data_IF_737731762286
#
_entry.id   IF_737731762286
#
_cell.length_a   1.000
_cell.length_b   1.000
_cell.length_c   1.000
_cell.angle_alpha   90.00
_cell.angle_beta   90.00
_cell.angle_gamma   90.00
#
_symmetry.space_group_name_H-M   'P 1'
#
loop_
_entity.id
_entity.type
_entity.pdbx_description
1 polymer ?
#
# COMPACT_ATOMS: atom_id res chain seq x y z
N UNK A 1 27.15 -3.56 -18.55
CA UNK A 1 25.95 -3.11 -18.05
C UNK A 1 25.71 -3.66 -16.16
N UNK A 2 25.74 -2.75 -15.57
CA UNK A 2 25.44 -2.21 -14.34
C UNK A 2 24.10 -2.89 -13.41
N UNK A 3 24.38 -4.55 -13.47
CA UNK A 3 22.86 -5.02 -12.72
C UNK A 3 22.27 -4.16 -11.56
N UNK A 4 21.18 -2.89 -11.46
CA UNK A 4 20.57 -2.54 -10.41
C UNK A 4 19.96 -3.56 -9.90
N UNK A 5 20.12 -3.85 -8.87
CA UNK A 5 19.35 -4.73 -8.04
C UNK A 5 18.08 -3.96 -7.04
N UNK A 6 16.97 -4.45 -7.37
CA UNK A 6 15.67 -3.60 -6.14
C UNK A 6 16.38 -4.79 -4.99
N UNK A 7 16.83 -3.75 -3.67
CA UNK A 7 17.47 -4.30 -2.49
C UNK A 7 15.78 -5.23 -1.99
N UNK A 8 16.19 -6.60 -1.09
CA UNK A 8 15.42 -7.40 -0.48
C UNK A 8 14.79 -6.74 0.24
N UNK A 9 14.69 -5.85 1.09
CA UNK A 9 14.15 -5.08 1.92
C UNK A 9 12.80 -4.36 1.72
N UNK A 10 13.28 -3.34 0.16
CA UNK A 10 11.68 -2.59 -0.52
C UNK A 10 10.97 -4.01 -1.08
N UNK A 11 11.23 -4.71 -0.90
CA UNK A 11 10.24 -5.83 -1.59
C UNK A 11 9.05 -6.20 -0.64
N UNK A 12 9.88 -6.83 0.91
CA UNK A 12 9.65 -7.65 1.62
C UNK A 12 8.41 -6.36 2.76
N UNK A 13 8.93 -4.93 2.64
CA UNK A 13 8.04 -3.81 2.93
C UNK A 13 6.83 -3.69 2.00
N UNK A 14 6.54 -3.73 1.05
CA UNK A 14 6.09 -3.61 0.12
C UNK A 14 4.53 -4.87 0.28
N UNK A 15 5.26 -6.06 -0.25
CA UNK A 15 4.39 -6.94 -0.04
C UNK A 15 3.68 -7.31 1.67
N UNK A 16 4.73 -7.36 2.42
CA UNK A 16 3.98 -7.00 3.97
C UNK A 16 3.09 -6.37 4.20
N UNK A 17 2.90 -5.32 3.53
CA UNK A 17 2.00 -4.14 3.82
C UNK A 17 0.58 -4.82 2.52
N UNK A 18 0.94 -4.99 0.99
CA UNK A 18 0.02 -5.17 0.51
C UNK A 18 -0.80 -6.69 1.23
N UNK A 19 0.07 -7.68 1.99
CA UNK A 19 -0.75 -8.83 2.67
C UNK A 19 -1.27 -8.63 3.51
N UNK A 20 -1.40 -7.29 4.59
CA UNK A 20 -1.68 -6.60 5.86
C UNK A 20 -3.11 -5.96 4.48
N UNK A 21 -2.96 -5.01 3.94
CA UNK A 21 -4.32 -4.87 3.29
C UNK A 21 -5.38 -5.77 2.32
N UNK A 22 -4.55 -6.80 1.87
CA UNK A 22 -5.67 -7.71 1.43
C UNK A 22 -6.02 -8.77 2.42
N UNK A 23 -5.35 -9.30 3.70
CA UNK A 23 -6.04 -9.68 4.89
C UNK A 23 -7.04 -9.22 5.60
N UNK A 24 -6.96 -7.44 5.64
CA UNK A 24 -7.53 -6.88 6.57
C UNK A 24 -9.27 -6.34 5.39
N UNK A 25 -9.31 -6.54 3.86
CA UNK A 25 -9.94 -6.55 3.18
C UNK A 25 -11.00 -8.11 2.75
N UNK A 26 -10.14 -8.68 2.91
CA UNK A 26 -11.27 -9.97 2.75
C UNK A 26 -11.07 -10.94 3.65
N UNK A 27 -10.49 -10.71 4.32
CA UNK A 27 -10.58 -12.09 5.15
C UNK A 27 -10.60 -11.96 6.99
N UNK A 28 -10.46 -10.51 7.45
CA UNK A 28 -10.70 -9.75 8.90
C UNK A 28 -12.37 -8.89 8.90
N UNK A 29 -12.82 -9.09 9.59
CA UNK A 29 -13.95 -8.82 10.21
C UNK A 29 -13.73 -7.30 10.61
N UNK A 30 -14.35 -6.37 10.23
CA UNK A 30 -14.52 -4.77 10.32
C UNK A 30 -14.21 -4.72 11.98
N UNK A 31 -13.45 -4.58 12.77
CA UNK A 31 -13.81 -3.86 14.18
C UNK A 31 -13.13 -5.05 15.52
N UNK A 32 -13.20 -6.03 14.49
CA UNK A 32 -12.54 -7.58 15.44
C UNK A 32 -11.02 -7.59 15.84
N UNK A 33 -10.51 -7.75 16.75
CA UNK A 33 -8.98 -8.09 17.03
C UNK A 33 -8.26 -7.87 16.48
N UNK A 34 -8.06 -9.15 15.72
CA UNK A 34 -6.78 -9.41 14.19
C UNK A 34 -6.69 -7.85 13.61
N UNK A 35 -8.27 -7.45 12.97
CA UNK A 35 -8.28 -6.60 12.17
C UNK A 35 -7.41 -5.22 12.57
N UNK A 36 -7.87 -5.30 13.76
CA UNK A 36 -7.10 -4.05 14.55
C UNK A 36 -5.19 -4.13 15.09
N UNK A 37 -5.25 -5.48 15.20
CA UNK A 37 -3.85 -5.67 15.15
C UNK A 37 -2.85 -5.44 14.42
N UNK A 38 -3.43 -6.37 12.98
CA UNK A 38 -3.07 -6.29 12.01
C UNK A 38 -3.18 -4.80 10.96
N UNK A 39 -3.90 -3.62 11.07
CA UNK A 39 -3.66 -2.44 11.28
C UNK A 39 -2.84 -1.57 11.98
N UNK A 40 -2.46 -1.61 13.43
CA UNK A 40 -1.04 -1.68 13.56
C UNK A 40 0.16 -2.09 13.33
N UNK A 41 -0.09 -3.57 12.84
CA UNK A 41 1.02 -3.83 11.84
C UNK A 41 1.63 -3.11 10.98
N UNK A 42 0.52 -3.23 9.93
CA UNK A 42 0.60 -2.58 8.70
C UNK A 42 1.37 -1.40 8.93
N UNK A 43 0.64 -0.30 10.00
CA UNK A 43 1.18 0.77 10.26
C UNK A 43 2.84 0.65 10.63
N UNK A 44 3.17 0.12 11.63
CA UNK A 44 4.76 -0.15 11.37
C UNK A 44 5.56 0.27 10.56
N UNK A 45 4.76 -1.34 9.57
CA UNK A 45 5.21 -1.66 8.44
C UNK A 45 5.93 -0.09 7.25
N UNK A 46 4.18 0.67 7.38
CA UNK A 46 4.55 1.67 6.59
C UNK A 46 5.76 2.87 7.45
N UNK A 47 5.76 2.77 8.60
CA UNK A 47 6.47 3.79 9.35
C UNK A 47 8.29 3.48 8.58
N UNK A 48 8.57 1.85 8.94
CA UNK A 48 9.92 1.64 8.31
C UNK A 48 10.44 1.46 7.02
N UNK A 49 9.44 1.50 6.48
CA UNK A 49 9.19 1.53 4.50
C UNK A 49 9.94 3.34 4.57
N UNK A 50 8.92 4.24 4.57
CA UNK A 50 9.34 5.81 5.29
C UNK A 50 11.09 6.13 5.99
N UNK A 51 11.21 5.61 6.48
CA UNK A 51 12.55 5.77 7.36
C UNK A 51 14.08 5.34 6.55
N UNK A 52 13.18 3.88 5.78
CA UNK A 52 14.18 3.41 4.70
C UNK A 52 14.18 3.72 3.57
N UNK A 53 14.33 5.15 3.11
CA UNK A 53 14.12 5.88 2.05
C UNK A 53 15.19 5.76 1.68
N UNK A 54 16.35 5.26 0.61
CA UNK A 54 17.57 5.37 -0.09
C UNK A 54 17.12 6.69 -1.71
N UNK A 55 17.55 7.46 -1.44
CA UNK A 55 17.02 8.50 -3.03
C UNK A 55 18.17 7.95 -3.91
N UNK A 56 17.58 6.96 -4.67
CA UNK A 56 18.06 6.83 -5.92
C UNK A 56 16.98 7.31 -7.06
N UNK A 57 18.50 7.96 -7.76
CA UNK A 57 17.87 8.70 -9.10
C UNK A 57 16.57 7.94 -10.19
N UNK A 58 15.58 8.17 -10.06
CA UNK A 58 14.35 7.53 -11.42
C UNK A 58 14.85 7.60 -12.09
N UNK A 59 15.32 6.82 -13.12
CA UNK A 59 15.76 6.95 -14.82
C UNK A 59 14.37 7.02 -15.37
N UNK A 60 13.33 6.53 -15.22
CA UNK A 60 12.44 6.61 -15.93
C UNK A 60 11.39 6.62 -15.28
N UNK A 61 9.98 7.50 -15.50
CA UNK A 61 9.35 8.14 -14.59
C UNK A 61 7.46 8.13 -15.53
N UNK A 62 6.24 7.02 -15.42
CA UNK A 62 5.22 7.22 -15.02
C UNK A 62 4.21 8.33 -15.00
N UNK A 63 4.15 9.42 -15.46
CA UNK A 63 3.67 10.27 -14.84
C UNK A 63 2.28 10.36 -14.24
N UNK A 64 1.34 9.33 -14.83
CA UNK A 64 0.34 9.13 -14.93
C UNK A 64 0.62 7.97 -13.10
N UNK A 65 1.07 6.66 -13.13
CA UNK A 65 1.46 6.34 -12.24
C UNK A 65 1.66 7.05 -10.79
N UNK A 66 2.29 8.15 -10.67
CA UNK A 66 2.32 8.81 -9.84
C UNK A 66 1.21 9.77 -8.69
N UNK A 67 0.23 9.41 -9.52
CA UNK A 67 -0.97 10.26 -8.84
C UNK A 67 -1.78 8.76 -8.02
N UNK A 68 -1.77 8.13 -8.53
CA UNK A 68 -2.83 6.47 -7.95
C UNK A 68 -1.36 5.98 -6.58
N UNK A 69 -0.12 6.43 -6.82
CA UNK A 69 0.82 5.97 -5.38
C UNK A 69 0.49 7.03 -4.38
N UNK A 70 0.53 8.33 -4.95
CA UNK A 70 0.27 9.17 -4.27
C UNK A 70 -1.27 9.43 -3.06
N UNK A 71 -2.26 8.74 -3.90
CA UNK A 71 -3.92 8.37 -3.31
C UNK A 71 -3.81 7.29 -2.81
N UNK A 72 -3.42 5.91 -2.88
CA UNK A 72 -3.39 5.07 -2.21
C UNK A 72 -2.51 5.70 -0.81
N UNK A 73 -1.24 6.56 -0.33
CA UNK A 73 -0.84 6.57 0.58
C UNK A 73 -1.45 7.77 1.30
N UNK A 74 -2.16 8.32 1.35
CA UNK A 74 -3.12 9.19 1.40
C UNK A 74 -4.58 8.52 2.06
N UNK A 75 -4.80 7.64 1.63
CA UNK A 75 -5.81 6.51 1.96
C UNK A 75 -5.30 5.63 3.40
N UNK A 76 -3.77 5.14 3.00
CA UNK A 76 -3.36 4.65 3.60
C UNK A 76 -3.16 5.10 5.14
N UNK A 77 -2.74 6.68 4.99
CA UNK A 77 -2.35 7.15 5.62
C UNK A 77 -3.98 7.64 6.90
N UNK A 78 -5.18 8.00 5.90
CA UNK A 78 -6.64 8.15 6.38
C UNK A 78 -6.78 6.99 7.53
N UNK A 79 -7.01 5.77 6.96
CA UNK A 79 -7.19 4.66 7.71
C UNK A 79 -6.63 4.27 8.45
N UNK A 80 -5.12 5.02 8.85
CA UNK A 80 -4.27 4.75 10.14
C UNK A 80 -4.60 5.36 11.41
N UNK A 81 -4.78 7.16 11.05
CA UNK A 81 -5.51 7.58 11.67
C UNK A 81 -7.13 7.58 12.13
N UNK A 82 -7.90 7.12 11.66
CA UNK A 82 -9.73 6.84 11.71
C UNK A 82 -9.48 5.48 12.40
N UNK A 83 -8.50 4.53 11.94
CA UNK A 83 -8.36 3.05 12.44
C UNK A 83 -7.82 3.47 14.30
N UNK A 84 -6.57 4.20 14.38
CA UNK A 84 -6.27 4.71 16.47
C UNK A 84 -7.32 5.58 16.62
N UNK A 85 -7.98 6.47 15.90
CA UNK A 85 -9.51 7.21 16.53
C UNK A 85 -10.79 6.12 17.21
N UNK A 86 -10.86 4.97 16.77
CA UNK A 86 -11.66 4.44 16.84
C UNK A 86 -11.31 3.31 17.96
N UNK A 87 -10.32 3.39 17.76
CA UNK A 87 -9.46 2.93 19.38
C UNK A 87 -9.75 3.63 20.74
N UNK A 88 -10.23 4.44 20.51
CA UNK A 88 -10.03 5.73 21.61
C UNK A 88 -11.25 5.67 22.13
N UNK A 89 -11.24 5.92 23.73
CA UNK A 89 -12.64 6.29 24.60
C UNK A 89 -13.70 6.89 23.93
N UNK A 90 -13.15 8.38 23.36
CA UNK A 90 -13.77 9.17 22.79
C UNK A 90 -14.66 8.99 21.73
N UNK A 91 -14.21 8.32 21.18
CA UNK A 91 -14.74 7.32 19.76
C UNK A 91 -15.26 6.60 19.31
N UNK A 92 -15.36 5.33 20.96
CA UNK A 92 -16.03 4.00 20.69
C UNK A 92 -17.22 4.31 20.22
N UNK A 93 -17.28 3.25 19.32
CA UNK A 93 -18.83 2.99 18.81
C UNK A 93 -19.61 4.13 17.93
N UNK A 94 -18.77 5.05 17.51
CA UNK A 94 -18.78 6.61 16.88
C UNK A 94 -19.01 6.09 15.23
N UNK A 95 -20.37 5.88 14.83
CA UNK A 95 -20.80 5.03 13.41
C UNK A 95 -20.64 5.98 12.59
N UNK A 96 -20.59 7.16 12.85
CA UNK A 96 -19.75 8.50 11.54
C UNK A 96 -18.07 8.22 11.30
N UNK A 97 -17.45 8.00 11.95
CA UNK A 97 -16.12 7.59 11.93
C UNK A 97 -15.41 6.30 11.90
N UNK A 98 -16.48 5.08 11.87
CA UNK A 98 -16.70 3.77 11.20
C UNK A 98 -16.98 4.21 9.95
N UNK A 99 -17.89 4.91 9.50
CA UNK A 99 -18.60 4.97 8.24
C UNK A 99 -16.90 5.37 7.04
N UNK A 100 -16.89 6.89 7.86
CA UNK A 100 -15.48 7.13 7.27
C UNK A 100 -14.38 6.30 6.93
N UNK A 101 -14.03 5.35 8.12
CA UNK A 101 -13.10 4.47 8.15
C UNK A 101 -13.09 3.81 6.77
N UNK A 102 -14.49 2.83 6.95
CA UNK A 102 -15.19 2.08 5.62
C UNK A 102 -14.97 2.49 4.37
N UNK A 103 -15.26 4.00 3.83
CA UNK A 103 -15.25 4.31 2.86
C UNK A 103 -14.34 4.79 2.26
N UNK A 104 -13.15 4.89 3.39
CA UNK A 104 -11.52 5.06 2.80
C UNK A 104 -10.90 3.66 2.81
N UNK A 105 -11.50 2.64 2.80
CA UNK A 105 -11.15 1.20 2.96
C UNK A 105 -11.75 1.17 1.45
N UNK A 106 -13.06 1.47 0.90
CA UNK A 106 -13.70 0.79 -0.25
C UNK A 106 -12.84 1.87 -1.12
N UNK A 107 -12.51 2.96 -1.41
CA UNK A 107 -11.44 3.74 -2.20
C UNK A 107 -10.18 3.26 -2.48
N UNK A 108 -9.22 2.92 -0.82
CA UNK A 108 -8.22 2.24 -1.52
C UNK A 108 -8.45 0.86 -1.72
N UNK A 109 -9.19 -0.06 -1.82
CA UNK A 109 -9.42 -1.11 -2.89
C UNK A 109 -9.81 -0.54 -3.79
N UNK A 110 -10.33 0.08 -4.28
CA UNK A 110 -10.88 0.97 -5.51
C UNK A 110 -9.49 1.33 -6.21
N UNK A 111 -8.39 2.00 -5.58
CA UNK A 111 -7.19 2.34 -5.82
C UNK A 111 -6.39 1.00 -6.06
N UNK A 112 -5.85 -0.01 -5.49
CA UNK A 112 -4.96 -1.29 -5.29
C UNK A 112 -5.96 -1.80 -6.68
N UNK A 113 -7.05 -1.99 -6.87
CA UNK A 113 -7.48 -2.84 -8.61
C UNK A 113 -6.60 -1.54 -9.73
N UNK A 114 -7.06 -0.51 -9.34
CA UNK A 114 -6.53 0.76 -10.59
C UNK A 114 -5.17 0.67 -10.60
N UNK A 115 -4.34 0.18 -9.63
CA UNK A 115 -2.78 0.06 -9.67
C UNK A 115 -2.40 -1.15 -10.15
N UNK A 116 -2.79 -2.31 -10.19
CA UNK A 116 -2.89 -3.47 -10.60
C UNK A 116 -3.06 -3.33 -12.07
N UNK A 117 -4.28 -3.25 -12.28
CA UNK A 117 -4.68 -2.38 -14.00
C UNK A 117 -3.69 -1.74 -14.65
N UNK A 118 -2.95 -0.67 -13.90
CA UNK A 118 -2.21 -0.08 -14.57
C UNK A 118 -0.58 -0.67 -14.74
N UNK A 119 -0.39 -1.70 -14.00
CA UNK A 119 0.74 -2.52 -13.83
C UNK A 119 0.72 -3.37 -15.43
N UNK A 120 -0.51 -3.68 -15.22
CA UNK A 120 -0.62 -5.00 -16.40
C UNK A 120 -1.06 -4.08 -17.45
N UNK A 121 -1.65 -3.18 -18.03
CA UNK A 121 -1.68 -2.26 -19.10
C UNK A 121 -0.47 -1.47 -18.84
N UNK A 122 1.00 -0.52 -18.31
CA UNK A 122 2.60 -0.65 -18.80
C UNK A 122 3.04 -2.14 -19.35
N UNK A 123 2.70 -3.33 -18.76
CA UNK A 123 3.49 -4.65 -18.82
C UNK A 123 2.91 -4.90 -20.88
N UNK A 124 1.65 -4.44 -20.91
CA UNK A 124 1.11 -4.59 -22.42
C UNK A 124 2.12 -3.37 -23.34
N UNK A 125 1.86 -2.37 -22.86
CA UNK A 125 2.42 -0.94 -24.19
C UNK A 125 3.53 -0.82 -23.93
N UNK A 126 4.28 -1.15 -22.95
CA UNK A 126 5.79 -1.02 -22.88
C UNK A 126 6.80 -2.66 -23.32
N UNK A 127 6.13 -3.54 -23.07
CA UNK A 127 6.57 -5.00 -23.57
C UNK A 127 7.32 -5.56 -22.51
N UNK A 128 7.63 -4.46 -20.92
CA UNK A 128 8.38 -4.25 -19.89
C UNK A 128 7.43 -5.17 -19.09
N UNK A 129 8.11 -6.25 -18.01
CA UNK A 129 7.49 -6.81 -16.61
C UNK A 129 7.79 -6.11 -15.59
N UNK A 130 7.31 -5.18 -15.04
CA UNK A 130 7.53 -3.81 -14.45
C UNK A 130 7.10 -4.36 -12.74
N UNK A 131 6.17 -5.54 -12.91
CA UNK A 131 6.06 -6.63 -11.64
C UNK A 131 7.14 -7.39 -11.16
N UNK A 132 7.63 -8.26 -12.33
CA UNK A 132 8.59 -9.18 -12.03
C UNK A 132 9.74 -8.62 -11.07
N UNK A 133 9.91 -7.17 -11.33
CA UNK A 133 11.46 -6.44 -9.90
C UNK A 133 10.44 -6.62 -8.83
N UNK A 134 9.36 -6.83 -7.99
CA UNK A 134 9.00 -7.24 -7.26
C UNK A 134 8.98 -8.48 -6.28
N UNK A 135 9.31 -9.82 -7.60
CA UNK A 135 10.18 -10.83 -7.52
C UNK A 135 11.77 -11.05 -7.69
N UNK A 136 12.03 -10.69 -8.48
CA UNK A 136 13.17 -10.86 -8.76
C UNK A 136 14.21 -9.97 -8.16
N UNK A 137 13.90 -8.22 -8.08
CA UNK A 137 14.54 -7.51 -7.90
C UNK A 137 15.61 -6.80 -8.97
N UNK A 138 15.72 -7.47 -10.36
CA UNK A 138 16.34 -7.09 -11.55
C UNK A 138 15.80 -6.44 -11.58
N UNK A 139 16.57 -5.14 -12.50
CA UNK A 139 16.09 -3.80 -13.29
C UNK A 139 15.73 -4.30 -14.38
N UNK A 140 15.39 -4.75 -15.17
CA UNK A 140 15.55 -4.44 -17.12
C UNK A 140 15.20 -3.17 -17.05
N UNK A 141 16.68 -2.70 -17.23
CA UNK A 141 16.73 -1.24 -17.82
C UNK A 141 16.53 -1.48 -19.57
#
# INVERSE_FOLDING_TARGET
>A
MQQQKLALKFRVFHWGVAICVLLNAFILESGDFLHRYLGYFALILIILRISFQGQKKVTHYNPKAKYVYWLIWLCLFGLALTGFMLGLDRFFGDSTLEEIHEVISNILLGLVCLHLLGIVFDAFQNKRKTWMVMFTGDKEI
#
